data_IF_064102604577
#
_entry.id   IF_064102604577
#
_cell.length_a   1.000
_cell.length_b   1.000
_cell.length_c   1.000
_cell.angle_alpha   90.00
_cell.angle_beta   90.00
_cell.angle_gamma   90.00
#
_symmetry.space_group_name_H-M   'P 1'
#
loop_
_entity.id
_entity.type
_entity.pdbx_description
1 polymer ?
#
# COMPACT_ATOMS: atom_id res chain seq x y z
N UNK A 1 -36.66 31.29 18.70
CA UNK A 1 -37.39 29.99 18.42
C UNK A 1 -36.31 29.30 17.18
N UNK A 2 -36.61 30.34 15.74
CA UNK A 2 -36.03 29.68 14.47
C UNK A 2 -34.38 29.77 14.55
N UNK A 3 -34.22 30.78 15.27
CA UNK A 3 -32.33 30.90 14.93
C UNK A 3 -32.26 29.77 16.22
N UNK A 4 -32.66 29.21 17.15
CA UNK A 4 -32.42 28.29 17.75
C UNK A 4 -32.01 27.20 17.23
N UNK A 5 -33.10 26.50 16.84
CA UNK A 5 -33.17 25.54 15.80
C UNK A 5 -32.28 25.77 14.79
N UNK A 6 -31.92 26.74 13.60
CA UNK A 6 -31.29 26.61 12.98
C UNK A 6 -29.69 26.37 13.58
N UNK A 7 -29.31 26.62 14.36
CA UNK A 7 -28.11 26.07 15.13
C UNK A 7 -28.02 25.22 15.39
N UNK A 8 -28.85 24.14 16.05
CA UNK A 8 -28.85 23.02 16.26
C UNK A 8 -28.73 21.96 15.11
N UNK A 9 -29.28 22.37 14.14
CA UNK A 9 -29.55 21.86 12.87
C UNK A 9 -28.34 21.67 12.04
N UNK A 10 -27.08 23.01 12.13
CA UNK A 10 -26.18 23.14 11.45
C UNK A 10 -25.01 22.38 12.34
N UNK A 11 -24.91 22.11 13.55
CA UNK A 11 -24.46 21.54 14.34
C UNK A 11 -24.16 20.01 14.07
N UNK A 12 -25.21 19.54 14.31
CA UNK A 12 -26.10 18.31 13.60
C UNK A 12 -25.42 18.05 12.55
N UNK A 13 -25.50 18.51 11.48
CA UNK A 13 -25.11 18.55 9.93
C UNK A 13 -23.10 18.51 10.30
N UNK A 14 -22.58 19.22 10.46
CA UNK A 14 -21.05 19.55 10.84
C UNK A 14 -21.38 18.05 11.66
N UNK A 15 -21.39 17.75 12.55
CA UNK A 15 -21.02 16.29 12.96
C UNK A 15 -21.30 14.81 12.29
N UNK A 16 -22.27 15.15 11.00
CA UNK A 16 -22.60 14.19 10.13
C UNK A 16 -21.52 13.87 9.33
N UNK A 17 -21.27 15.06 9.02
CA UNK A 17 -20.06 15.42 7.76
C UNK A 17 -18.97 15.29 8.69
N UNK A 18 -18.36 15.26 9.74
CA UNK A 18 -17.29 14.91 10.12
C UNK A 18 -16.85 13.29 10.23
N UNK A 19 -18.01 12.83 10.38
CA UNK A 19 -18.32 11.31 10.85
C UNK A 19 -18.07 10.37 9.63
N UNK A 20 -18.79 10.64 8.36
CA UNK A 20 -18.81 10.78 7.02
C UNK A 20 -17.43 10.80 6.33
N UNK A 21 -16.50 11.58 6.49
CA UNK A 21 -14.83 12.03 6.41
C UNK A 21 -14.12 10.86 7.37
N UNK A 22 -14.26 11.04 8.67
CA UNK A 22 -14.06 10.04 9.76
C UNK A 22 -14.25 8.84 8.76
N UNK A 23 -15.23 8.02 8.58
CA UNK A 23 -15.68 6.63 8.04
C UNK A 23 -14.31 7.01 6.19
N UNK A 24 -14.64 7.49 5.69
CA UNK A 24 -13.58 8.02 4.27
C UNK A 24 -12.46 7.46 4.87
N UNK A 25 -11.57 8.22 5.31
CA UNK A 25 -10.27 7.72 5.93
C UNK A 25 -9.96 6.76 6.30
N UNK A 26 -10.79 6.00 7.35
CA UNK A 26 -10.71 4.61 7.79
C UNK A 26 -10.62 3.67 6.83
N UNK A 27 -11.67 3.71 4.87
CA UNK A 27 -11.62 2.92 4.03
C UNK A 27 -10.60 3.38 3.84
N UNK A 28 -10.17 4.07 2.85
CA UNK A 28 -9.11 4.42 2.57
C UNK A 28 -7.54 4.04 3.02
N UNK A 29 -7.82 3.99 4.51
CA UNK A 29 -6.30 3.57 4.96
C UNK A 29 -6.34 2.07 4.94
N UNK A 30 -7.87 1.21 4.82
CA UNK A 30 -7.76 0.00 4.62
C UNK A 30 -7.46 -0.63 3.11
N UNK A 31 -8.07 0.38 2.45
CA UNK A 31 -7.81 -0.14 1.17
C UNK A 31 -5.76 0.27 0.91
N UNK A 32 -5.51 1.22 1.44
CA UNK A 32 -4.23 1.40 1.23
C UNK A 32 -2.93 0.07 1.54
N UNK A 33 -4.07 -0.50 2.77
CA UNK A 33 -3.11 -1.15 3.06
C UNK A 33 -2.92 -2.92 2.48
N UNK A 34 -4.60 -3.17 2.20
CA UNK A 34 -4.75 -3.76 1.29
C UNK A 34 -3.97 -3.93 -0.01
N UNK A 35 -3.95 -2.85 -0.43
CA UNK A 35 -2.83 -2.46 -2.14
C UNK A 35 -1.71 -2.82 -1.66
N UNK A 36 -0.78 -2.32 -0.47
CA UNK A 36 0.07 -2.40 0.04
C UNK A 36 0.79 -4.00 0.08
N UNK A 37 -0.15 -4.29 0.92
CA UNK A 37 0.34 -6.00 1.56
C UNK A 37 0.23 -6.54 -0.45
N UNK A 38 -0.76 -7.01 -1.06
CA UNK A 38 -1.02 -7.47 -2.46
C UNK A 38 0.40 -7.03 -3.26
N UNK A 39 0.36 -5.55 -2.99
CA UNK A 39 1.68 -4.97 -4.23
C UNK A 39 3.26 -5.71 -3.66
N UNK A 40 2.83 -6.04 -2.66
CA UNK A 40 4.62 -6.55 -1.93
C UNK A 40 4.71 -7.89 -2.01
N UNK A 41 3.57 -8.69 -2.06
CA UNK A 41 3.48 -9.99 -2.45
C UNK A 41 3.71 -10.45 -3.70
N UNK A 42 2.83 -9.57 -4.75
CA UNK A 42 2.95 -9.84 -6.68
C UNK A 42 4.68 -9.09 -6.24
N UNK A 43 5.22 -8.46 -5.90
CA UNK A 43 6.75 -7.71 -6.19
C UNK A 43 7.64 -8.78 -5.68
N UNK A 44 7.65 -9.19 -4.39
CA UNK A 44 8.11 -10.24 -3.72
C UNK A 44 8.00 -11.47 -4.45
N UNK A 45 6.33 -12.56 -5.20
CA UNK A 45 6.67 -13.53 -5.53
C UNK A 45 7.48 -13.83 -7.60
N UNK A 46 6.93 -12.13 -8.00
CA UNK A 46 7.50 -12.10 -8.78
C UNK A 46 9.09 -12.10 -9.90
N UNK A 47 9.41 -10.41 -8.93
CA UNK A 47 10.67 -9.97 -8.86
C UNK A 47 12.08 -10.76 -8.28
N UNK A 48 11.61 -11.30 -6.89
CA UNK A 48 12.40 -11.77 -5.92
C UNK A 48 13.34 -13.10 -7.06
N UNK A 49 12.29 -14.53 -7.44
CA UNK A 49 13.39 -15.25 -8.12
C UNK A 49 13.70 -14.88 -9.07
N UNK A 50 13.33 -13.70 -10.41
CA UNK A 50 13.99 -13.46 -11.06
C UNK A 50 15.54 -12.79 -10.83
N UNK A 51 15.72 -11.67 -9.41
CA UNK A 51 16.73 -11.26 -9.49
C UNK A 51 17.76 -12.35 -9.22
N UNK A 52 16.61 -13.75 -8.44
CA UNK A 52 18.30 -14.69 -7.73
C UNK A 52 18.63 -15.22 -9.11
N UNK A 53 17.69 -15.64 -9.87
CA UNK A 53 17.82 -16.29 -10.90
C UNK A 53 19.38 -15.74 -11.64
N UNK A 54 19.22 -14.43 -12.26
CA UNK A 54 20.28 -13.51 -12.77
C UNK A 54 21.05 -13.23 -11.59
N UNK A 55 21.38 -12.85 -10.50
CA UNK A 55 22.24 -12.96 -9.57
C UNK A 55 23.37 -14.42 -9.70
N UNK A 56 22.18 -15.62 -9.68
CA UNK A 56 23.07 -16.65 -9.17
C UNK A 56 24.30 -17.07 -10.65
N UNK A 57 23.31 -16.42 -11.90
CA UNK A 57 23.95 -16.23 -13.54
C UNK A 57 24.91 -15.49 -13.68
N UNK A 58 25.02 -14.51 -13.45
CA UNK A 58 26.36 -13.36 -12.97
C UNK A 58 27.04 -13.74 -12.03
N UNK A 59 26.82 -14.04 -10.86
CA UNK A 59 28.13 -14.87 -10.30
C UNK A 59 28.29 -16.02 -10.83
N UNK A 60 27.75 -17.35 -11.70
CA UNK A 60 28.40 -18.19 -11.84
C UNK A 60 29.50 -17.91 -13.58
N UNK A 61 29.07 -16.66 -14.12
CA UNK A 61 29.68 -16.44 -15.51
C UNK A 61 31.32 -15.90 -15.09
N UNK A 62 31.14 -14.89 -13.89
CA UNK A 62 32.04 -14.61 -13.06
C UNK A 62 33.17 -15.63 -12.58
N UNK A 63 32.86 -16.41 -11.92
CA UNK A 63 33.54 -17.43 -11.38
C UNK A 63 34.29 -18.04 -12.53
N UNK A 64 33.28 -18.63 -13.51
CA UNK A 64 33.85 -18.63 -14.61
C UNK A 64 34.61 -18.11 -15.77
N UNK A 65 35.02 -17.21 -15.61
CA UNK A 65 36.03 -15.75 -16.19
C UNK A 65 36.91 -15.86 -15.37
N UNK A 66 36.79 -16.07 -14.29
CA UNK A 66 38.31 -16.47 -13.39
C UNK A 66 38.65 -17.46 -13.10
N UNK A 67 37.88 -18.46 -13.79
CA UNK A 67 39.09 -19.94 -13.93
C UNK A 67 38.60 -20.61 -12.90
N UNK A 68 37.20 -20.29 -11.65
CA UNK A 68 37.72 -21.55 -10.65
C UNK A 68 36.53 -22.13 -10.93
N UNK A 69 35.63 -22.15 -11.69
CA UNK A 69 34.92 -22.94 -12.13
C UNK A 69 34.92 -23.39 -13.68
N UNK A 70 35.05 -24.76 -13.63
CA UNK A 70 34.94 -25.25 -15.01
C UNK A 70 33.92 -25.43 -16.28
#
# INVERSE_FOLDING_TARGET
MVGLMSGIATIGFLWLAFRLVALGFRVLGWLLRIALVLGLIWLGLFTLPVLLIVGAAVVWELLRTVGIVH
#
